data_IF_997341345871
#
_entry.id   IF_997341345871
#
_cell.length_a   1.000
_cell.length_b   1.000
_cell.length_c   1.000
_cell.angle_alpha   90.00
_cell.angle_beta   90.00
_cell.angle_gamma   90.00
#
_symmetry.space_group_name_H-M   'P 1'
#
loop_
_entity.id
_entity.type
_entity.pdbx_description
1 polymer ?
#
# COMPACT_ATOMS: atom_id res chain seq x y z
N UNK A 1 53.07 -28.99 4.20
CA UNK A 1 51.49 -29.22 4.03
C UNK A 1 50.98 -27.94 4.49
N UNK A 2 50.67 -27.22 3.07
CA UNK A 2 49.82 -25.89 3.20
C UNK A 2 48.91 -25.55 2.22
N UNK A 3 48.16 -26.79 1.74
CA UNK A 3 46.89 -26.75 0.57
C UNK A 3 45.30 -26.56 1.31
N UNK A 4 45.55 -26.16 2.31
CA UNK A 4 44.27 -26.93 2.73
C UNK A 4 43.58 -25.55 3.21
N UNK A 5 44.27 -24.34 3.42
CA UNK A 5 43.41 -23.01 3.54
C UNK A 5 43.07 -21.55 2.71
N UNK A 6 43.29 -21.67 1.72
CA UNK A 6 43.13 -21.39 0.60
C UNK A 6 41.72 -20.97 0.34
N UNK A 7 41.16 -22.91 0.13
CA UNK A 7 39.87 -22.84 -0.22
C UNK A 7 39.01 -23.35 0.42
N UNK A 8 39.31 -22.39 1.78
CA UNK A 8 38.29 -22.46 2.41
C UNK A 8 37.94 -21.01 2.63
N UNK A 9 38.81 -19.92 2.48
CA UNK A 9 38.14 -18.52 2.30
C UNK A 9 37.61 -17.98 1.20
N UNK A 10 38.29 -18.68 0.14
CA UNK A 10 37.52 -18.48 -1.05
C UNK A 10 35.53 -18.69 -1.06
N UNK A 11 35.70 -19.53 -0.46
CA UNK A 11 34.19 -20.41 -0.65
C UNK A 11 33.50 -19.36 0.44
N UNK A 12 34.00 -19.07 1.60
CA UNK A 12 33.46 -18.56 2.74
C UNK A 12 32.90 -16.91 1.91
N UNK A 13 34.00 -16.03 1.15
CA UNK A 13 34.22 -15.02 0.39
C UNK A 13 32.96 -14.98 -0.42
N UNK A 14 32.93 -15.93 -1.16
CA UNK A 14 31.93 -16.10 -2.50
C UNK A 14 30.27 -16.25 -1.43
N UNK A 15 30.33 -17.04 -0.43
CA UNK A 15 28.67 -17.16 0.05
C UNK A 15 28.41 -16.18 0.49
N UNK A 16 29.95 -15.26 1.12
CA UNK A 16 28.88 -13.91 1.70
C UNK A 16 28.79 -13.43 0.79
N UNK A 17 29.53 -12.90 -0.97
CA UNK A 17 28.67 -11.77 -1.85
C UNK A 17 27.56 -12.45 -2.95
N UNK A 18 27.28 -13.69 -2.13
CA UNK A 18 26.07 -14.45 -3.19
C UNK A 18 24.71 -13.72 -1.94
N UNK A 19 25.40 -13.68 -0.39
CA UNK A 19 23.95 -13.32 0.58
C UNK A 19 23.26 -11.84 0.39
N UNK A 20 24.78 -11.08 0.26
CA UNK A 20 24.60 -9.59 -0.43
C UNK A 20 24.10 -9.03 -1.42
N UNK A 21 24.23 -10.07 -2.64
CA UNK A 21 23.93 -9.56 -3.78
C UNK A 21 21.88 -10.09 -3.35
N UNK A 22 22.02 -11.01 -2.92
CA UNK A 22 19.97 -11.70 -2.74
C UNK A 22 19.54 -10.88 -1.67
N UNK A 23 20.09 -10.06 -0.36
CA UNK A 23 19.61 -9.10 0.08
C UNK A 23 18.88 -7.65 -0.83
N UNK A 24 20.46 -7.66 -1.72
CA UNK A 24 20.07 -6.00 -2.20
C UNK A 24 19.18 -6.64 -3.31
N UNK A 25 18.83 -7.48 -3.74
CA UNK A 25 18.02 -8.14 -5.11
C UNK A 25 16.29 -8.11 -3.96
N UNK A 26 16.51 -8.64 -3.20
CA UNK A 26 15.02 -8.69 -2.16
C UNK A 26 14.70 -6.77 -1.83
N UNK A 27 15.37 -5.87 -1.77
CA UNK A 27 15.36 -4.64 -1.43
C UNK A 27 15.09 -3.88 -2.49
N UNK A 28 15.61 -4.03 -3.80
CA UNK A 28 15.00 -4.06 -5.01
C UNK A 28 13.91 -4.14 -5.56
N UNK A 29 13.48 -5.41 -4.76
CA UNK A 29 11.77 -5.81 -4.87
C UNK A 29 10.99 -5.33 -4.01
N UNK A 30 11.62 -4.86 -2.73
CA UNK A 30 10.52 -4.15 -2.23
C UNK A 30 10.26 -2.80 -2.84
N UNK A 31 11.44 -2.31 -2.86
CA UNK A 31 11.55 -0.56 -3.28
C UNK A 31 10.00 -0.81 -4.36
N UNK A 32 10.52 -1.33 -5.68
CA UNK A 32 9.14 -1.35 -6.63
C UNK A 32 7.70 -1.94 -6.36
N UNK A 33 7.91 -2.66 -5.28
CA UNK A 33 6.02 -2.91 -4.53
C UNK A 33 5.80 -1.63 -4.09
N UNK A 34 7.15 -0.69 -3.22
CA UNK A 34 6.20 0.53 -2.50
C UNK A 34 6.05 1.93 -3.51
N UNK A 35 6.46 2.24 -5.04
CA UNK A 35 6.62 2.56 -6.14
C UNK A 35 5.21 2.52 -6.88
N UNK A 36 5.07 0.62 -6.73
CA UNK A 36 3.59 0.27 -7.34
C UNK A 36 2.57 1.01 -6.57
N UNK A 37 2.24 0.63 -5.06
CA UNK A 37 1.48 1.05 -3.95
C UNK A 37 1.47 2.81 -4.14
N UNK A 38 2.38 3.50 -4.01
CA UNK A 38 2.48 5.07 -4.48
C UNK A 38 1.76 5.62 -5.47
N UNK A 39 2.26 4.90 -6.47
CA UNK A 39 1.55 4.93 -7.72
C UNK A 39 -0.27 5.01 -7.72
N UNK A 40 -0.06 3.32 -7.58
CA UNK A 40 -1.65 3.41 -7.11
C UNK A 40 -2.61 4.10 -6.04
N UNK A 41 -1.91 4.53 -4.91
CA UNK A 41 -2.58 5.56 -4.01
C UNK A 41 -2.64 7.00 -4.59
N UNK A 42 -2.29 7.36 -5.60
CA UNK A 42 -2.22 8.71 -6.00
C UNK A 42 -2.88 8.67 -7.35
N UNK A 43 -3.30 7.43 -7.71
CA UNK A 43 -4.00 7.41 -8.86
C UNK A 43 -5.46 8.49 -8.77
N UNK A 44 -5.41 9.14 -10.49
CA UNK A 44 -6.80 9.97 -10.29
C UNK A 44 -8.08 8.82 -10.71
N UNK A 45 -7.71 7.42 -10.87
CA UNK A 45 -8.60 6.47 -11.54
C UNK A 45 -8.69 5.67 -10.45
N UNK A 46 -10.39 4.83 -10.41
CA UNK A 46 -10.57 4.45 -9.06
C UNK A 46 -10.04 2.50 -9.66
N UNK A 47 -9.21 1.90 -8.79
CA UNK A 47 -8.35 0.43 -9.56
C UNK A 47 -8.66 -0.32 -8.80
N UNK A 48 -8.28 -1.65 -9.10
CA UNK A 48 -8.48 -2.59 -8.52
C UNK A 48 -7.57 -3.29 -7.45
N UNK A 49 -6.79 -2.03 -7.02
CA UNK A 49 -6.22 -1.57 -5.97
C UNK A 49 -7.25 -0.85 -4.74
N UNK A 50 -8.06 -0.50 -4.95
CA UNK A 50 -9.31 0.43 -4.29
C UNK A 50 -10.31 -1.34 -4.13
N UNK A 51 -10.63 -1.69 -4.81
CA UNK A 51 -11.34 -2.71 -4.60
C UNK A 51 -10.47 -3.99 -3.57
N UNK A 52 -9.50 -4.26 -3.21
CA UNK A 52 -8.84 -4.91 -2.02
C UNK A 52 -8.84 -3.57 -0.88
N UNK A 53 -8.87 -2.74 -0.73
CA UNK A 53 -8.96 -1.57 0.33
C UNK A 53 -10.04 -1.64 0.75
N UNK A 54 -11.09 -1.15 -0.05
CA UNK A 54 -12.20 -1.04 0.65
C UNK A 54 -13.13 -2.35 0.16
N UNK A 55 -13.18 -3.20 -0.66
CA UNK A 55 -14.22 -4.17 -0.61
C UNK A 55 -14.90 -3.83 -1.15
N UNK A 56 -16.35 -4.11 -1.13
CA UNK A 56 -17.57 -3.99 -1.35
C UNK A 56 -18.12 -2.14 -1.26
N UNK A 57 -17.03 -1.73 -0.67
CA UNK A 57 -17.37 0.31 -0.42
C UNK A 57 -16.61 0.42 -1.71
N UNK A 58 -15.89 -0.10 -2.27
CA UNK A 58 -14.84 0.80 -3.67
C UNK A 58 -16.06 1.46 -4.21
N UNK A 59 -17.41 0.83 -4.82
CA UNK A 59 -18.04 1.64 -5.81
C UNK A 59 -18.54 2.64 -4.98
N UNK A 60 -18.73 3.28 -3.75
CA UNK A 60 -19.34 4.13 -3.21
C UNK A 60 -17.77 5.12 -3.33
N UNK A 61 -16.76 4.83 -3.46
CA UNK A 61 -15.55 6.25 -3.71
C UNK A 61 -15.49 6.11 -5.02
N UNK A 62 -16.04 5.12 -6.02
CA UNK A 62 -16.18 5.24 -7.50
C UNK A 62 -17.19 6.77 -7.54
N UNK A 63 -18.43 6.73 -6.86
CA UNK A 63 -19.18 8.12 -6.90
C UNK A 63 -19.15 8.92 -6.02
N UNK A 64 -18.47 8.96 -5.34
CA UNK A 64 -18.30 10.53 -4.28
C UNK A 64 -19.40 9.88 -3.33
N UNK A 65 -20.09 8.97 -2.64
CA UNK A 65 -20.71 8.68 -1.96
C UNK A 65 -19.90 8.47 -0.22
N UNK A 66 -20.68 8.90 0.50
CA UNK A 66 -20.39 8.36 2.06
C UNK A 66 -19.95 6.50 2.42
N UNK A 67 -18.84 6.61 2.78
CA UNK A 67 -17.98 5.53 3.04
C UNK A 67 -17.86 5.25 4.59
N UNK A 68 -18.47 3.76 4.80
CA UNK A 68 -18.57 3.33 6.19
C UNK A 68 -18.30 1.95 6.27
N UNK A 69 -17.45 1.85 7.36
CA UNK A 69 -16.87 0.44 7.55
C UNK A 69 -17.50 -0.28 8.89
N UNK A 70 -18.65 -0.92 8.84
CA UNK A 70 -18.78 -1.75 10.31
C UNK A 70 -17.90 -1.87 11.13
N UNK A 71 -17.94 -1.36 12.66
CA UNK A 71 -17.31 -1.61 13.22
C UNK A 71 -16.71 -2.71 13.40
N UNK A 72 -17.34 -4.55 13.27
CA UNK A 72 -16.41 -4.90 13.29
C UNK A 72 -15.71 -5.64 11.87
N UNK A 73 -15.79 -4.92 10.83
CA UNK A 73 -15.03 -5.21 10.04
C UNK A 73 -13.39 -4.41 9.86
N UNK A 74 -14.02 -2.96 10.42
CA UNK A 74 -13.05 -1.78 10.77
C UNK A 74 -11.98 -2.48 11.94
N UNK A 75 -12.47 -3.21 12.90
CA UNK A 75 -11.62 -3.38 14.04
C UNK A 75 -10.61 -4.87 13.33
N UNK A 76 -11.49 -5.62 12.64
CA UNK A 76 -10.34 -6.83 12.44
C UNK A 76 -9.73 -6.67 11.06
N UNK A 77 -9.56 -5.23 10.09
CA UNK A 77 -8.88 -5.09 9.62
C UNK A 77 -7.77 -4.80 9.88
N UNK A 78 -6.72 -5.31 9.35
CA UNK A 78 -4.85 -5.15 9.82
C UNK A 78 -4.58 -3.65 9.97
N UNK A 79 -3.30 -3.47 10.90
CA UNK A 79 -3.70 -1.87 10.83
C UNK A 79 -2.62 -1.18 9.75
N UNK A 80 -2.24 -1.74 9.23
CA UNK A 80 -1.63 -1.38 7.18
C UNK A 80 -2.79 -0.91 6.72
N UNK A 81 -3.60 -2.11 6.44
CA UNK A 81 -4.48 -2.00 5.43
C UNK A 81 -5.64 -0.76 5.97
N UNK A 82 -5.76 -0.42 7.53
CA UNK A 82 -6.31 0.74 7.32
C UNK A 82 -5.68 1.92 7.39
N UNK A 83 -4.16 2.06 7.49
CA UNK A 83 -3.66 2.81 7.41
C UNK A 83 -4.15 3.48 5.50
N UNK A 84 -3.44 2.44 4.94
CA UNK A 84 -3.40 2.55 3.83
C UNK A 84 -5.22 3.44 3.23
N UNK A 85 -6.15 2.83 3.44
CA UNK A 85 -7.59 2.63 3.46
C UNK A 85 -7.81 4.73 4.01
N UNK A 86 -7.41 4.79 5.13
CA UNK A 86 -7.21 6.22 5.38
C UNK A 86 -6.38 7.21 4.61
N UNK A 87 -5.23 6.68 4.17
CA UNK A 87 -4.75 7.92 3.42
C UNK A 87 -5.01 8.17 2.06
N UNK A 88 -5.89 6.50 1.45
CA UNK A 88 -5.97 6.98 -0.03
C UNK A 88 -7.52 7.92 0.05
N UNK A 89 -8.94 7.72 1.49
CA UNK A 89 -9.84 8.21 1.48
C UNK A 89 -9.30 10.13 1.59
N UNK A 90 -8.18 10.28 2.42
CA UNK A 90 -7.51 11.55 2.90
C UNK A 90 -7.35 11.79 1.23
N UNK A 91 -6.42 11.71 0.85
CA UNK A 91 -5.83 12.05 -0.81
C UNK A 91 -6.75 12.68 -1.48
N UNK A 92 -8.05 11.78 -1.52
CA UNK A 92 -9.35 11.55 -2.50
C UNK A 92 -10.24 13.09 -1.59
N UNK A 93 -9.86 13.17 -0.42
CA UNK A 93 -11.18 14.72 -0.19
C UNK A 93 -11.98 14.17 0.67
N UNK A 94 -11.97 13.19 0.93
CA UNK A 94 -13.06 12.53 2.44
C UNK A 94 -12.49 12.74 3.77
N UNK A 95 -12.96 13.43 5.00
CA UNK A 95 -13.08 13.24 5.96
C UNK A 95 -13.71 12.62 6.88
N UNK A 96 -12.99 11.72 8.08
CA UNK A 96 -13.67 11.34 8.71
C UNK A 96 -14.81 12.19 9.68
N UNK A 97 -16.26 11.77 10.30
CA UNK A 97 -17.15 12.13 11.02
C UNK A 97 -17.32 10.98 12.24
N UNK A 98 -16.97 11.10 13.22
CA UNK A 98 -17.05 10.38 14.51
C UNK A 98 -18.64 9.86 14.89
N UNK A 99 -19.01 10.86 14.88
CA UNK A 99 -20.99 10.73 15.35
C UNK A 99 -21.65 9.63 14.32
N UNK A 100 -21.17 9.65 13.03
CA UNK A 100 -21.64 8.76 11.72
C UNK A 100 -20.68 7.23 11.61
N UNK A 101 -19.64 7.64 12.09
CA UNK A 101 -18.72 6.72 12.14
C UNK A 101 -18.57 6.40 10.21
N UNK A 102 -18.20 7.31 9.76
CA UNK A 102 -18.62 7.42 8.45
C UNK A 102 -17.34 9.03 7.91
N UNK A 103 -16.57 8.02 6.64
CA UNK A 103 -16.08 9.42 5.52
C UNK A 103 -17.14 10.14 4.80
N UNK A 104 -17.02 10.95 4.90
CA UNK A 104 -17.66 11.85 3.97
C UNK A 104 -16.61 13.03 2.84
N UNK A 105 -16.63 13.22 1.47
CA UNK A 105 -16.60 14.23 0.61
C UNK A 105 -16.71 15.28 0.81
N UNK A 106 -15.66 16.03 1.30
CA UNK A 106 -16.05 17.73 1.36
C UNK A 106 -14.84 18.29 1.00
N UNK A 107 -14.16 18.29 0.46
CA UNK A 107 -12.63 19.00 0.10
C UNK A 107 -13.23 19.25 -1.83
N UNK A 108 -13.19 20.22 -1.76
CA UNK A 108 -13.64 21.07 -2.95
C UNK A 108 -12.57 20.35 -4.01
N UNK A 109 -11.18 20.79 -3.69
CA UNK A 109 -10.08 20.43 -4.90
C UNK A 109 -8.90 19.46 -3.35
N UNK A 110 -9.83 18.19 -3.94
CA UNK A 110 -8.60 17.16 -3.44
C UNK A 110 -7.42 16.92 -3.66
N UNK A 111 -6.03 16.53 -3.21
CA UNK A 111 -4.78 16.10 -3.66
C UNK A 111 -5.11 15.40 -5.16
N UNK A 112 -5.56 14.03 -5.33
CA UNK A 112 -6.00 13.41 -5.63
C UNK A 112 -7.78 13.25 -6.33
N UNK A 113 -7.86 13.91 -7.40
CA UNK A 113 -9.35 14.26 -7.92
C UNK A 113 -10.03 13.30 -8.69
N UNK A 114 -10.70 12.06 -8.02
CA UNK A 114 -10.68 11.04 -8.74
C UNK A 114 -12.31 11.24 -10.21
N UNK A 115 -11.30 10.42 -10.89
CA UNK A 115 -12.47 10.53 -12.50
C UNK A 115 -13.62 9.74 -11.62
N UNK A 116 -14.89 10.36 -12.15
CA UNK A 116 -16.08 9.53 -11.54
C UNK A 116 -16.65 8.87 -12.17
N UNK A 117 -17.20 7.06 -12.47
CA UNK A 117 -18.01 6.62 -13.34
C UNK A 117 -19.34 7.63 -13.49
N UNK A 118 -19.11 8.15 -15.04
CA UNK A 118 -20.94 8.06 -15.29
C UNK A 118 -21.93 7.18 -15.40
#
# INVERSE_FOLDING_TARGET
MIAQREGQTDRQSAKDKAKEASEAYKQALVNEALDNVETLLTSNEVTRFDAILFGSMHLRLARGESICFPQLEWVATPPEIRKLVTTRLKLTGYKYFPSTMSWVLREEKPLVPLQRER
#
